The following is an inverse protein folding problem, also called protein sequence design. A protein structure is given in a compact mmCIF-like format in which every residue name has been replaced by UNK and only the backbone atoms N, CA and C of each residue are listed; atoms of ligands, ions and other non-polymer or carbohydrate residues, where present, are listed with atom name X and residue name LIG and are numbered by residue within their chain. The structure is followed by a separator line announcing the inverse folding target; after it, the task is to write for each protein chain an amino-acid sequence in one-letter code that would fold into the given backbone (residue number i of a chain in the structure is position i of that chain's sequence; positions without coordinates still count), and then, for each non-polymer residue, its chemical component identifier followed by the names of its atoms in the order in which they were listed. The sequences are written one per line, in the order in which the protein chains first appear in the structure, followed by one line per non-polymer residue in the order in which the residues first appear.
data_IF_649634986496
#
_entry.id   IF_649634986496
#
_cell.length_a   1.000
_cell.length_b   1.000
_cell.length_c   1.000
_cell.angle_alpha   90.00
_cell.angle_beta   90.00
_cell.angle_gamma   90.00
#
_symmetry.space_group_name_H-M   'P 1'
#
loop_
_entity.id
_entity.type
_entity.pdbx_description
1 polymer ?
#
# COMPACT_ATOMS: atom_id res chain seq x y z
N UNK A 1 21.76 -9.59 -57.76
CA UNK A 1 20.39 -9.70 -57.26
C UNK A 1 20.28 -11.15 -56.34
N UNK A 2 20.98 -11.78 -56.85
CA UNK A 2 21.00 -13.25 -55.91
C UNK A 2 20.80 -13.03 -54.07
N UNK A 3 22.01 -12.22 -53.71
CA UNK A 3 22.25 -12.40 -52.59
C UNK A 3 21.28 -11.56 -51.62
N UNK A 4 20.49 -10.32 -52.19
CA UNK A 4 19.81 -9.81 -51.28
C UNK A 4 18.39 -10.74 -50.92
N UNK A 5 18.20 -11.92 -52.15
CA UNK A 5 17.06 -12.61 -51.91
C UNK A 5 17.23 -13.44 -50.61
N UNK A 6 18.54 -14.15 -50.59
CA UNK A 6 19.00 -14.76 -49.77
C UNK A 6 18.66 -14.23 -48.62
N UNK A 7 19.01 -13.07 -48.26
CA UNK A 7 19.61 -12.30 -46.82
C UNK A 7 17.79 -11.73 -46.34
N UNK A 8 17.31 -11.52 -47.45
CA UNK A 8 15.62 -11.19 -47.11
C UNK A 8 14.95 -12.47 -46.79
N UNK A 9 15.09 -13.68 -47.02
CA UNK A 9 14.63 -14.96 -46.65
C UNK A 9 15.13 -15.36 -45.66
N UNK A 10 16.23 -14.92 -44.94
CA UNK A 10 16.67 -15.58 -43.67
C UNK A 10 16.10 -14.34 -42.69
N UNK A 11 16.22 -13.27 -42.99
CA UNK A 11 15.38 -12.61 -41.93
C UNK A 11 13.71 -12.66 -41.74
N UNK A 12 12.96 -13.38 -42.67
CA UNK A 12 11.75 -13.51 -42.54
C UNK A 12 11.68 -15.14 -41.56
N UNK A 13 12.73 -15.91 -42.30
CA UNK A 13 12.47 -17.11 -41.55
C UNK A 13 13.42 -16.87 -39.90
N UNK A 14 14.11 -15.79 -39.67
CA UNK A 14 14.56 -15.20 -38.47
C UNK A 14 13.11 -14.64 -37.59
N UNK A 15 12.53 -13.90 -38.02
CA UNK A 15 11.58 -13.15 -37.96
C UNK A 15 10.68 -14.45 -37.23
N UNK A 16 10.29 -15.30 -37.99
CA UNK A 16 8.95 -16.42 -37.99
C UNK A 16 9.14 -17.56 -36.68
N UNK A 17 10.61 -17.79 -36.68
CA UNK A 17 11.19 -18.42 -35.40
C UNK A 17 10.99 -17.41 -34.57
N UNK A 18 11.79 -16.21 -34.34
CA UNK A 18 11.65 -15.61 -33.09
C UNK A 18 9.83 -15.53 -32.77
N UNK A 19 8.89 -15.43 -33.86
CA UNK A 19 7.35 -15.03 -33.70
C UNK A 19 7.01 -16.48 -32.82
N UNK A 20 7.47 -17.87 -33.37
CA UNK A 20 7.26 -18.72 -32.76
C UNK A 20 7.68 -18.97 -31.31
N UNK A 21 8.72 -19.20 -31.26
CA UNK A 21 9.30 -18.66 -30.03
C UNK A 21 8.53 -17.94 -28.80
N UNK A 22 8.04 -16.69 -29.16
CA UNK A 22 7.55 -15.85 -28.21
C UNK A 22 6.06 -16.29 -28.34
N UNK A 23 5.19 -17.03 -28.77
CA UNK A 23 4.19 -17.61 -28.95
C UNK A 23 3.71 -18.60 -27.94
N UNK A 24 5.01 -19.60 -28.34
CA UNK A 24 5.50 -21.08 -26.88
C UNK A 24 5.62 -20.64 -25.30
N UNK A 25 6.28 -19.29 -25.38
CA UNK A 25 6.73 -18.30 -24.39
C UNK A 25 5.55 -18.02 -23.62
N UNK A 26 4.43 -17.49 -24.19
CA UNK A 26 3.12 -16.53 -23.76
C UNK A 26 2.14 -18.06 -23.40
N UNK A 27 2.15 -19.31 -24.56
CA UNK A 27 1.62 -20.49 -23.98
C UNK A 27 1.66 -21.30 -22.56
N UNK A 28 3.03 -20.35 -21.86
CA UNK A 28 3.53 -21.19 -20.36
C UNK A 28 2.80 -20.40 -19.77
N UNK A 29 1.95 -20.89 -18.76
CA UNK A 29 1.09 -20.15 -17.83
C UNK A 29 1.99 -19.60 -16.92
N UNK A 30 3.41 -20.19 -16.82
CA UNK A 30 4.21 -19.76 -15.86
C UNK A 30 5.70 -18.36 -16.78
N UNK A 31 5.63 -18.71 -17.38
CA UNK A 31 6.52 -17.51 -18.06
C UNK A 31 5.44 -15.79 -18.30
N UNK A 32 4.33 -16.35 -17.99
CA UNK A 32 2.86 -14.97 -17.92
C UNK A 32 3.37 -14.48 -16.77
N UNK A 33 3.38 -15.30 -15.79
CA UNK A 33 3.68 -14.98 -14.27
C UNK A 33 5.07 -14.57 -13.85
N UNK A 34 6.08 -14.77 -14.38
CA UNK A 34 7.19 -13.92 -14.41
C UNK A 34 7.09 -12.96 -15.18
N UNK A 35 6.56 -12.35 -16.39
CA UNK A 35 6.63 -11.46 -17.30
C UNK A 35 5.60 -10.61 -16.46
N UNK A 36 4.39 -10.92 -15.43
CA UNK A 36 3.69 -10.17 -14.74
C UNK A 36 4.59 -9.44 -13.45
N UNK A 37 5.43 -10.21 -12.63
CA UNK A 37 6.34 -10.07 -11.98
C UNK A 37 7.27 -8.77 -11.81
N UNK A 38 7.71 -8.68 -13.21
CA UNK A 38 8.72 -7.58 -14.15
C UNK A 38 7.85 -6.24 -14.10
N UNK A 39 6.37 -6.54 -14.08
CA UNK A 39 5.84 -5.51 -14.95
C UNK A 39 4.84 -5.06 -12.86
N UNK A 40 4.73 -5.78 -11.93
CA UNK A 40 4.48 -5.12 -10.65
C UNK A 40 5.35 -4.37 -10.09
N UNK A 41 5.10 -3.07 -10.38
CA UNK A 41 5.52 -2.32 -9.39
C UNK A 41 5.54 -2.30 -8.11
N UNK A 42 6.65 -2.11 -7.36
CA UNK A 42 6.79 -2.36 -5.93
C UNK A 42 5.63 -2.20 -5.13
N UNK A 43 4.34 -3.29 -4.67
CA UNK A 43 2.91 -2.94 -5.14
C UNK A 43 2.92 -2.10 -3.79
N UNK A 44 3.19 -1.14 -3.16
CA UNK A 44 3.03 -0.47 -2.23
C UNK A 44 2.41 0.92 -2.69
N UNK A 45 0.58 1.39 -2.30
CA UNK A 45 -0.04 2.28 -2.54
C UNK A 45 -0.32 3.38 -1.40
N UNK A 46 -0.29 4.40 -1.31
CA UNK A 46 -0.63 5.18 -0.25
C UNK A 46 -2.02 5.71 0.00
N UNK A 47 -2.99 4.80 0.36
CA UNK A 47 -4.62 4.99 0.45
C UNK A 47 -4.64 6.59 1.50
N UNK A 48 -4.04 7.06 2.33
CA UNK A 48 -4.22 8.04 3.42
C UNK A 48 -2.43 8.53 3.96
N UNK A 49 -2.69 9.77 4.52
CA UNK A 49 -1.78 10.14 5.58
C UNK A 49 -2.61 11.39 6.37
N UNK A 50 -1.88 11.10 7.76
CA UNK A 50 -2.80 11.76 8.47
C UNK A 50 -1.43 12.42 9.65
N UNK A 51 -0.72 13.40 9.74
CA UNK A 51 0.01 13.87 11.04
C UNK A 51 -0.79 14.21 11.76
N UNK A 52 -0.28 14.28 13.35
CA UNK A 52 -0.92 14.84 14.38
C UNK A 52 -0.19 14.45 15.54
N UNK A 53 -0.40 15.14 16.41
CA UNK A 53 0.01 15.18 18.10
C UNK A 53 0.04 13.72 18.72
N UNK A 54 0.22 13.10 18.61
CA UNK A 54 0.02 11.48 18.95
C UNK A 54 0.92 10.94 19.73
N UNK A 55 1.64 11.44 20.10
CA UNK A 55 2.52 11.24 21.40
C UNK A 55 2.76 12.73 22.11
N UNK A 56 1.79 13.38 22.23
CA UNK A 56 1.71 14.90 22.59
C UNK A 56 2.32 16.03 21.75
N UNK A 57 1.96 17.03 22.53
CA UNK A 57 1.79 18.30 21.56
C UNK A 57 2.97 18.79 20.81
N UNK A 58 4.21 18.14 21.09
CA UNK A 58 5.39 18.47 19.88
C UNK A 58 5.92 17.57 19.52
N UNK A 59 5.13 16.37 19.41
CA UNK A 59 5.44 15.25 18.32
C UNK A 59 5.27 15.60 17.25
N UNK A 60 5.83 15.12 16.26
CA UNK A 60 6.02 14.90 14.97
C UNK A 60 5.85 13.65 14.33
N UNK A 61 4.79 13.10 14.54
CA UNK A 61 4.25 11.39 13.98
C UNK A 61 2.93 12.02 12.88
N UNK A 62 3.43 10.60 11.88
CA UNK A 62 2.54 10.44 10.96
C UNK A 62 2.07 9.25 10.82
N UNK A 63 0.52 8.75 10.84
CA UNK A 63 0.08 7.57 10.40
C UNK A 63 -0.44 7.62 8.54
N UNK A 64 -0.04 6.59 8.24
CA UNK A 64 -0.15 6.49 6.53
C UNK A 64 -0.83 5.20 6.35
N UNK A 65 -1.81 5.13 5.78
CA UNK A 65 -3.04 4.05 5.43
C UNK A 65 -1.94 3.63 3.89
N UNK A 66 -1.93 2.32 3.86
CA UNK A 66 -0.61 1.44 2.84
C UNK A 66 -1.55 0.64 2.22
N UNK A 67 -2.19 0.35 1.07
CA UNK A 67 -2.07 -1.00 0.88
C UNK A 67 -0.71 -1.32 -0.27
N UNK A 68 -0.58 -2.99 0.03
CA UNK A 68 0.12 -3.67 -0.51
C UNK A 68 -0.56 -4.87 -0.86
N UNK A 69 0.44 -5.79 -1.88
CA UNK A 69 -0.09 -7.13 -2.00
C UNK A 69 -0.65 -8.04 -1.49
N UNK A 70 -0.21 -7.99 0.14
CA UNK A 70 -0.61 -8.80 1.37
C UNK A 70 -2.40 -8.20 2.01
N UNK A 71 -2.48 -7.10 1.33
CA UNK A 71 -3.41 -6.39 2.43
C UNK A 71 -2.37 -5.06 2.72
N UNK A 72 -4.02 -4.08 3.34
CA UNK A 72 -3.88 -2.72 3.89
C UNK A 72 -3.43 -2.92 5.57
N UNK A 73 -2.57 -1.67 5.49
CA UNK A 73 -2.19 -1.68 6.85
C UNK A 73 -1.73 -0.35 7.34
N UNK A 74 -2.03 -0.40 8.49
CA UNK A 74 -1.36 1.21 9.04
C UNK A 74 -0.10 1.05 9.44
N UNK A 75 0.83 2.18 9.38
CA UNK A 75 2.13 2.66 9.29
C UNK A 75 2.19 3.58 10.02
N UNK A 76 2.66 3.66 11.32
CA UNK A 76 3.11 4.87 11.88
C UNK A 76 4.59 4.95 12.23
N UNK A 77 4.72 6.46 11.77
CA UNK A 77 6.15 6.92 11.85
C UNK A 77 6.36 8.45 12.82
N UNK A 78 7.59 8.07 13.54
CA UNK A 78 8.18 9.46 13.88
C UNK A 78 8.66 10.24 13.28
N UNK A 79 8.72 11.50 12.76
CA UNK A 79 9.57 11.97 12.04
C UNK A 79 9.98 13.50 12.69
N UNK A 80 10.38 13.01 13.40
CA UNK A 80 11.23 13.98 14.26
C UNK A 80 12.96 14.29 13.61
N UNK A 81 13.00 15.26 13.16
CA UNK A 81 14.79 15.59 12.86
C UNK A 81 14.74 15.13 11.58
N UNK A 82 13.39 15.07 10.75
CA UNK A 82 13.44 14.91 9.33
C UNK A 82 13.96 13.51 8.91
N UNK A 83 13.87 12.36 9.53
CA UNK A 83 14.16 11.21 9.10
C UNK A 83 12.45 10.55 9.70
N UNK A 84 12.29 9.44 8.58
CA UNK A 84 10.94 9.11 8.77
C UNK A 84 11.33 7.45 10.16
N UNK A 85 11.19 7.32 11.15
CA UNK A 85 11.70 6.44 12.35
C UNK A 85 9.88 5.42 12.12
N UNK A 86 9.80 4.05 11.55
CA UNK A 86 8.78 3.33 11.88
C UNK A 86 8.68 3.11 13.45
N UNK A 87 7.46 3.25 14.05
CA UNK A 87 7.15 2.83 15.17
C UNK A 87 6.20 1.63 15.27
N UNK A 88 5.31 1.68 14.54
CA UNK A 88 4.13 0.73 14.51
C UNK A 88 3.97 0.52 13.07
N UNK A 89 3.37 -0.98 13.19
CA UNK A 89 2.72 -1.36 11.47
C UNK A 89 1.54 -2.17 11.94
N UNK A 90 0.65 -2.46 11.82
CA UNK A 90 -1.16 -2.58 11.88
C UNK A 90 -1.77 -3.39 11.04
N UNK A 91 -1.84 -4.42 10.78
CA UNK A 91 -2.88 -5.01 9.69
C UNK A 91 -4.34 -4.61 9.90
N UNK A 92 -4.83 -4.21 8.82
CA UNK A 92 -6.79 -3.82 9.24
C UNK A 92 -7.66 -4.28 8.37
N UNK A 93 -6.97 -5.06 7.24
CA UNK A 93 -7.56 -6.04 6.06
C UNK A 93 -7.41 -6.01 4.79
N UNK A 94 -8.38 -6.24 3.97
CA UNK A 94 -8.28 -6.05 2.27
C UNK A 94 -8.90 -5.16 1.87
N UNK A 95 -9.72 -4.35 2.00
CA UNK A 95 -10.11 -3.71 1.85
C UNK A 95 -10.65 -2.43 2.03
N UNK A 96 -10.25 -1.00 1.63
CA UNK A 96 -10.37 0.65 2.11
C UNK A 96 -11.83 0.51 2.55
N UNK A 97 -11.84 1.31 3.53
CA UNK A 97 -13.21 1.97 4.04
C UNK A 97 -13.25 3.55 4.70
N UNK A 98 -14.23 3.97 4.25
CA UNK A 98 -14.62 5.04 4.40
C UNK A 98 -15.59 5.46 5.53
N UNK A 99 -15.54 6.83 6.46
CA UNK A 99 -16.80 7.29 7.11
C UNK A 99 -16.75 8.74 6.85
N UNK A 100 -18.03 9.30 7.62
CA UNK A 100 -18.01 10.99 7.39
C UNK A 100 -17.26 11.31 8.52
N UNK A 101 -16.37 12.28 8.55
CA UNK A 101 -15.49 12.57 9.66
C UNK A 101 -15.82 14.50 9.90
N UNK A 102 -16.40 14.82 10.47
CA UNK A 102 -16.93 16.55 10.74
C UNK A 102 -17.19 17.18 9.00
N UNK A 103 -18.02 16.24 8.24
CA UNK A 103 -18.87 16.52 7.14
C UNK A 103 -17.78 16.21 6.08
N UNK A 104 -16.74 15.75 6.13
CA UNK A 104 -15.80 15.31 4.83
C UNK A 104 -15.97 13.47 4.97
N UNK A 105 -15.80 12.76 3.33
CA UNK A 105 -15.63 11.44 3.58
C UNK A 105 -14.07 11.30 3.47
N UNK A 106 -14.09 10.53 4.68
CA UNK A 106 -12.32 10.24 5.11
C UNK A 106 -12.13 8.70 4.79
N UNK A 107 -10.95 8.35 4.91
CA UNK A 107 -10.51 6.68 5.47
C UNK A 107 -9.40 6.79 5.97
N UNK A 108 -9.20 8.10 6.24
CA UNK A 108 -7.90 8.09 7.84
C UNK A 108 -8.20 9.27 8.70
N UNK A 109 -8.34 9.33 10.06
CA UNK A 109 -8.18 10.80 10.74
C UNK A 109 -7.86 10.96 11.84
N UNK A 110 -7.32 12.12 12.66
CA UNK A 110 -6.95 12.26 13.71
C UNK A 110 -7.72 13.13 14.20
N UNK A 111 -7.86 12.87 15.44
CA UNK A 111 -8.34 14.09 16.69
C UNK A 111 -8.25 13.39 18.08
N UNK A 112 -8.72 14.90 18.78
CA UNK A 112 -8.73 14.07 20.32
C UNK A 112 -10.41 13.85 20.49
N UNK A 113 -10.55 12.71 21.05
CA UNK A 113 -12.09 12.25 21.33
C UNK A 113 -11.89 12.14 22.26
N UNK A 114 -11.04 11.84 23.46
CA UNK A 114 -11.08 11.96 25.07
C UNK A 114 -10.66 12.91 25.51
N UNK A 115 -10.17 14.27 24.82
CA UNK A 115 -9.67 15.65 25.57
C UNK A 115 -9.12 15.86 26.69
N UNK A 116 -7.78 14.62 26.22
CA UNK A 116 -6.36 15.03 26.89
C UNK A 116 -5.31 15.73 26.58
N UNK A 117 -5.89 16.19 24.83
CA UNK A 117 -4.94 17.02 24.19
C UNK A 117 -3.57 15.61 23.76
N UNK A 118 -3.86 14.87 23.64
CA UNK A 118 -3.55 13.50 22.52
C UNK A 118 -4.34 13.00 21.64
N UNK A 119 -4.01 12.96 20.41
CA UNK A 119 -4.66 12.60 19.35
C UNK A 119 -4.64 11.37 18.77
N UNK A 120 -5.76 10.63 18.64
CA UNK A 120 -5.80 9.41 18.62
C UNK A 120 -6.04 9.27 17.10
N UNK A 121 -5.65 8.18 16.38
CA UNK A 121 -6.07 7.79 14.94
C UNK A 121 -7.06 6.85 14.86
N UNK A 122 -8.13 7.65 13.69
CA UNK A 122 -9.21 6.65 13.67
C UNK A 122 -9.61 6.33 11.99
N UNK A 123 -9.76 4.63 12.09
CA UNK A 123 -9.26 4.34 11.26
C UNK A 123 -10.25 3.36 11.10
N UNK A 124 -11.57 3.45 9.59
CA UNK A 124 -12.64 2.65 9.08
C UNK A 124 -11.82 1.87 8.69
N UNK A 125 -12.77 0.06 8.97
CA UNK A 125 -12.16 -0.76 8.73
C UNK A 125 -13.01 -1.89 8.55
N UNK A 126 -13.24 -2.63 7.80
CA UNK A 126 -14.18 -3.98 7.58
C UNK A 126 -13.68 -5.30 8.52
N UNK A 127 -14.42 -6.06 9.22
CA UNK A 127 -14.69 -6.89 9.48
C UNK A 127 -14.82 -8.33 8.43
N UNK A 128 -14.51 -9.76 8.92
CA UNK A 128 -14.47 -10.36 7.88
C UNK A 128 -15.81 -11.21 7.36
N UNK A 129 -16.69 -10.34 7.76
CA UNK A 129 -18.01 -9.77 7.82
C UNK A 129 -18.76 -8.55 6.47
N UNK A 130 -17.49 -8.30 6.21
CA UNK A 130 -17.63 -6.78 5.56
C UNK A 130 -18.62 -5.73 6.10
N UNK A 131 -18.65 -6.41 7.40
CA UNK A 131 -19.36 -4.87 8.67
C UNK A 131 -18.05 -3.47 8.70
N UNK A 132 -18.76 -2.68 8.58
CA UNK A 132 -18.19 -1.21 8.76
C UNK A 132 -17.75 -1.38 10.29
N UNK A 133 -16.31 -0.98 10.69
CA UNK A 133 -15.81 -0.83 11.93
C UNK A 133 -15.34 0.60 12.45
N UNK A 134 -15.19 1.03 13.19
CA UNK A 134 -14.18 2.24 13.46
C UNK A 134 -13.22 1.75 14.29
N UNK A 135 -11.97 1.56 14.09
CA UNK A 135 -11.00 1.25 14.99
C UNK A 135 -10.30 2.71 15.41
N UNK A 136 -10.24 2.88 16.60
CA UNK A 136 -9.22 4.59 17.70
C UNK A 136 -7.94 3.78 18.34
N UNK A 137 -7.30 4.79 17.87
CA UNK A 137 -5.96 4.08 18.50
C UNK A 137 -5.42 5.16 19.14
N UNK A 138 -4.85 4.68 20.13
CA UNK A 138 -4.16 5.69 21.28
C UNK A 138 -3.25 4.89 21.64
N UNK A 139 -2.06 6.21 21.79
CA UNK A 139 -0.77 6.05 21.98
C UNK A 139 -0.75 6.16 24.06
N UNK A 140 -0.57 4.92 24.48
CA UNK A 140 -0.41 4.52 25.30
C UNK A 140 1.56 4.78 25.99
N UNK A 141 1.56 5.40 27.06
CA UNK A 141 3.28 6.22 27.28
C UNK A 141 3.37 5.06 28.07
N UNK A 142 3.30 4.47 28.98
CA UNK A 142 3.32 2.81 29.55
C UNK A 142 4.03 1.95 28.92
N UNK A 143 3.15 1.48 28.01
CA UNK A 143 3.55 0.54 27.25
C UNK A 143 4.40 0.88 26.05
N UNK A 144 4.42 1.97 25.72
CA UNK A 144 5.21 2.99 24.70
C UNK A 144 4.77 2.64 23.02
N UNK A 145 3.34 1.70 22.95
CA UNK A 145 2.81 1.71 21.86
C UNK A 145 1.14 1.86 21.68
N UNK A 146 0.86 1.50 20.55
CA UNK A 146 -0.74 2.42 20.21
C UNK A 146 -1.88 1.17 20.49
N UNK A 147 -2.48 1.48 21.35
CA UNK A 147 -3.63 0.38 21.63
C UNK A 147 -4.91 0.87 21.23
N UNK A 148 -5.65 0.26 21.06
CA UNK A 148 -6.97 0.17 20.89
C UNK A 148 -8.62 0.71 22.10
N UNK A 149 -8.41 1.86 21.82
CA UNK A 149 -10.04 2.38 22.79
C UNK A 149 -11.06 1.53 22.74
#
# INVERSE_FOLDING_TARGET
MKLQKHLFSAAIAFSSILAIALLFAALDKNASNDIRELFRSDGREVLATVSGAFLGKDSAVTAVKVKTPDGIRLEIYDNKGGDYKLLKKIEIGSRDAFFNFAGRVSNLAADDVDGDNIQEILIPMYDENLVAHLAILKYDPQSQDFERL
#
